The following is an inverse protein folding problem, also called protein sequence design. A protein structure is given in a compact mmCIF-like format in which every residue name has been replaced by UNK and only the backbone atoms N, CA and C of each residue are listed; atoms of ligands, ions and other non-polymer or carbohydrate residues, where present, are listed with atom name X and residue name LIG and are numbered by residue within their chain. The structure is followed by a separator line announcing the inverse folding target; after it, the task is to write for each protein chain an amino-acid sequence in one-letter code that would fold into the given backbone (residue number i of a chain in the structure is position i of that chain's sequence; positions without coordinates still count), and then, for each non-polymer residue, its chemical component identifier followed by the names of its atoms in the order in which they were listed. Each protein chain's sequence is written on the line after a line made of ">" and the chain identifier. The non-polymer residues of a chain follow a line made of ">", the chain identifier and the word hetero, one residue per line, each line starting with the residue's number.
data_IF_916598100533
#
_entry.id   IF_916598100533
#
_cell.length_a   1.000
_cell.length_b   1.000
_cell.length_c   1.000
_cell.angle_alpha   90.00
_cell.angle_beta   90.00
_cell.angle_gamma   90.00
#
_symmetry.space_group_name_H-M   'P 1'
#
loop_
_entity.id
_entity.type
_entity.pdbx_description
1 polymer ?
#
# COMPACT_ATOMS: atom_id res chain seq x y z
N UNK A 1 -13.86 -11.08 28.58
CA UNK A 1 -13.39 -10.59 28.02
C UNK A 1 -13.05 -10.03 27.44
N UNK A 2 -12.82 -10.03 26.69
CA UNK A 2 -12.55 -9.39 26.04
C UNK A 2 -11.92 -10.11 25.32
N UNK A 3 -11.66 -11.10 25.54
CA UNK A 3 -11.32 -11.78 24.54
C UNK A 3 -11.79 -12.23 23.24
N UNK A 4 -13.14 -11.93 22.89
CA UNK A 4 -13.50 -11.75 21.81
C UNK A 4 -12.78 -10.69 21.12
N UNK A 5 -12.92 -9.94 21.55
CA UNK A 5 -12.47 -8.48 20.99
C UNK A 5 -10.68 -8.76 20.64
N UNK A 6 -10.75 -9.54 21.65
CA UNK A 6 -8.88 -9.82 21.01
C UNK A 6 -8.90 -10.83 20.03
N UNK A 7 -9.72 -11.80 19.51
CA UNK A 7 -9.91 -12.48 18.25
C UNK A 7 -10.06 -11.81 17.34
N UNK A 8 -11.26 -10.49 17.53
CA UNK A 8 -11.38 -10.30 15.90
C UNK A 8 -10.19 -9.18 15.60
N UNK A 9 -9.41 -8.44 16.84
CA UNK A 9 -8.31 -7.94 16.56
C UNK A 9 -6.71 -8.82 15.71
N UNK A 10 -6.97 -9.85 16.28
CA UNK A 10 -5.51 -10.68 16.10
C UNK A 10 -5.37 -11.11 14.75
N UNK A 11 -7.02 -11.32 14.01
CA UNK A 11 -7.10 -11.32 12.45
C UNK A 11 -6.90 -9.85 11.58
N UNK A 12 -5.63 -10.59 10.45
CA UNK A 12 -4.94 -9.48 9.90
C UNK A 12 -5.74 -9.14 9.01
N UNK A 13 -5.59 -7.79 8.91
CA UNK A 13 -6.64 -6.88 7.73
C UNK A 13 -6.33 -7.41 6.43
N UNK A 14 -7.59 -7.39 5.78
CA UNK A 14 -7.35 -7.86 4.29
C UNK A 14 -7.08 -6.77 2.99
N UNK A 15 -7.25 -6.68 1.72
CA UNK A 15 -7.24 -5.90 0.75
C UNK A 15 -7.50 -6.82 -0.62
N UNK A 16 -8.44 -5.69 -1.24
CA UNK A 16 -8.24 -6.99 -2.45
C UNK A 16 -7.23 -6.61 -3.61
N UNK A 17 -7.22 -7.63 -4.40
CA UNK A 17 -6.21 -7.52 -5.22
C UNK A 17 -6.40 -6.63 -6.80
N UNK A 18 -6.27 -6.40 -7.33
CA UNK A 18 -6.94 -5.95 -8.81
C UNK A 18 -7.63 -7.46 -9.33
N UNK A 19 -6.88 -8.23 -9.52
CA UNK A 19 -7.21 -9.70 -9.86
C UNK A 19 -8.71 -10.05 -9.07
N UNK A 20 -8.79 -9.48 -7.90
CA UNK A 20 -9.96 -9.84 -7.19
C UNK A 20 -10.05 -10.77 -6.08
N UNK A 21 -8.45 -11.03 -6.20
CA UNK A 21 -8.85 -12.09 -5.01
C UNK A 21 -8.50 -11.09 -3.25
N UNK A 22 -8.71 -11.44 -2.17
CA UNK A 22 -8.47 -11.14 -1.10
C UNK A 22 -7.14 -11.92 -0.15
N UNK A 23 -6.59 -10.58 0.29
CA UNK A 23 -5.00 -11.05 0.51
C UNK A 23 -4.73 -10.40 2.02
N UNK A 24 -4.24 -10.74 2.74
CA UNK A 24 -3.86 -9.97 3.73
C UNK A 24 -2.94 -8.70 3.56
N UNK A 25 -3.04 -7.87 4.36
CA UNK A 25 -2.30 -7.08 4.03
C UNK A 25 -1.27 -6.71 5.13
N UNK A 26 0.17 -6.73 4.10
CA UNK A 26 1.18 -6.97 4.77
C UNK A 26 2.02 -4.97 4.85
N UNK A 27 1.89 -4.60 6.02
CA UNK A 27 2.34 -3.39 5.76
C UNK A 27 3.99 -3.76 5.61
N UNK A 28 4.74 -4.45 5.48
CA UNK A 28 6.48 -4.58 4.74
C UNK A 28 6.42 -4.63 3.43
N UNK A 29 5.14 -4.98 2.93
CA UNK A 29 4.89 -4.67 1.25
C UNK A 29 4.84 -3.40 0.91
N UNK A 30 4.68 -2.47 1.94
CA UNK A 30 3.79 -1.27 1.57
C UNK A 30 5.97 -0.51 1.82
N UNK A 31 6.59 -0.95 2.60
CA UNK A 31 7.51 -0.26 2.87
C UNK A 31 8.70 -0.72 2.00
N UNK A 32 8.13 -1.86 1.48
CA UNK A 32 8.98 -2.29 0.46
C UNK A 32 9.14 -1.12 -0.87
N UNK A 33 8.14 -1.08 -1.04
CA UNK A 33 7.57 -0.88 -2.16
C UNK A 33 8.19 0.74 -2.52
N UNK A 34 7.76 1.51 -1.18
CA UNK A 34 8.65 2.73 -0.91
C UNK A 34 9.50 2.73 -0.75
N UNK A 35 10.46 1.79 -0.25
CA UNK A 35 12.12 1.67 -0.24
C UNK A 35 12.29 2.07 -2.06
N UNK A 36 11.82 1.23 -2.36
CA UNK A 36 11.63 1.25 -3.97
C UNK A 36 11.95 2.14 -4.39
N UNK A 37 11.08 2.52 -3.93
CA UNK A 37 11.03 4.11 -4.87
C UNK A 37 12.30 5.32 -4.50
N UNK A 38 12.41 4.97 -3.25
CA UNK A 38 13.32 6.34 -2.58
C UNK A 38 14.57 5.51 -3.35
N UNK A 39 14.80 4.37 -3.56
CA UNK A 39 16.04 4.07 -4.72
C UNK A 39 16.17 4.67 -5.40
N UNK A 40 15.29 4.99 -6.64
CA UNK A 40 14.98 5.47 -7.76
C UNK A 40 15.76 6.77 -8.14
N UNK A 41 15.54 7.46 -6.50
CA UNK A 41 15.82 8.72 -6.33
C UNK A 41 16.90 9.02 -5.34
N UNK A 42 18.10 7.99 -5.41
CA UNK A 42 19.08 7.96 -4.59
C UNK A 42 18.99 8.72 -3.27
N UNK A 43 18.04 8.31 -2.55
CA UNK A 43 17.24 8.98 -1.09
C UNK A 43 16.65 7.94 -0.07
N UNK A 44 16.99 7.36 0.70
CA UNK A 44 16.68 5.96 1.03
C UNK A 44 16.46 6.30 2.64
N UNK A 45 15.58 6.12 3.02
CA UNK A 45 14.90 6.63 4.06
C UNK A 45 14.17 5.84 5.14
N UNK A 46 14.49 4.62 5.95
CA UNK A 46 13.89 3.61 6.01
C UNK A 46 13.42 3.41 6.99
N UNK A 47 13.07 4.95 8.18
CA UNK A 47 12.34 5.17 9.05
C UNK A 47 11.39 6.17 8.55
N UNK A 48 12.02 6.58 7.43
CA UNK A 48 10.43 7.26 6.85
C UNK A 48 9.45 6.45 6.02
N UNK A 49 10.08 5.51 5.32
CA UNK A 49 9.44 4.68 4.71
C UNK A 49 8.48 3.59 5.77
N UNK A 50 8.86 3.76 6.62
CA UNK A 50 8.47 2.76 7.87
C UNK A 50 6.98 3.74 8.46
N UNK A 51 7.62 5.24 8.59
CA UNK A 51 6.47 5.35 8.98
C UNK A 51 5.26 5.55 8.03
N UNK A 52 5.46 6.00 6.94
CA UNK A 52 4.58 6.24 5.94
C UNK A 52 3.80 5.22 5.66
N UNK A 53 4.37 3.76 5.90
CA UNK A 53 3.80 2.44 5.57
C UNK A 53 2.54 2.82 7.26
N UNK A 54 3.32 2.74 7.95
CA UNK A 54 2.51 2.53 9.38
C UNK A 54 0.68 3.38 9.32
N UNK A 55 1.20 4.85 8.68
CA UNK A 55 0.09 5.81 8.79
C UNK A 55 -0.86 5.64 7.52
N UNK A 56 -0.02 4.75 6.43
CA UNK A 56 -1.13 4.51 5.50
C UNK A 56 -1.88 3.14 5.88
N UNK A 57 -1.52 2.06 6.39
CA UNK A 57 -1.98 1.55 7.53
C UNK A 57 -3.18 1.68 8.50
N UNK A 58 -3.32 2.44 9.30
CA UNK A 58 -3.91 3.76 9.78
C UNK A 58 -5.39 4.02 9.08
N UNK A 59 -4.41 4.94 8.22
CA UNK A 59 -5.58 5.57 7.04
C UNK A 59 -6.20 4.66 6.77
N UNK A 60 -6.09 3.80 6.13
CA UNK A 60 -6.66 2.66 5.18
C UNK A 60 -7.93 2.11 5.88
N UNK A 61 -7.56 1.74 7.17
CA UNK A 61 -8.54 1.01 8.04
C UNK A 61 -9.41 1.80 8.46
N UNK A 62 -9.10 2.77 9.07
CA UNK A 62 -9.46 3.74 9.73
C UNK A 62 -11.09 4.32 8.67
N UNK A 63 -11.12 4.50 7.62
CA UNK A 63 -11.80 4.89 6.67
C UNK A 63 -12.85 4.28 6.19
N UNK A 64 -12.26 2.65 6.28
CA UNK A 64 -12.91 1.64 5.67
C UNK A 64 -13.48 1.03 6.53
N UNK A 65 -14.24 1.22 7.63
CA UNK A 65 -14.87 0.44 8.61
C UNK A 65 -15.80 -0.37 8.51
N UNK A 66 -16.54 -0.19 6.84
CA UNK A 66 -17.15 -1.39 6.28
C UNK A 66 -16.51 -2.35 5.18
N UNK A 67 -16.60 -3.41 4.70
CA UNK A 67 -15.51 -3.83 3.62
C UNK A 67 -14.61 -3.95 3.63
N UNK A 68 -13.60 -4.42 2.71
CA UNK A 68 -12.09 -4.53 2.19
C UNK A 68 -12.18 -3.66 1.36
N UNK A 69 -11.06 -2.43 1.89
CA UNK A 69 -10.24 -1.87 0.65
C UNK A 69 -9.90 -2.55 -0.32
N UNK A 70 -9.43 -1.94 -1.58
CA UNK A 70 -8.77 -2.64 -2.52
C UNK A 70 -7.97 -1.69 -2.95
N UNK A 71 -6.69 -2.59 -3.33
CA UNK A 71 -5.63 -2.57 -3.08
C UNK A 71 -4.89 -0.75 -4.02
N UNK A 72 -5.69 -0.67 -4.80
CA UNK A 72 -5.72 0.76 -5.09
C UNK A 72 -5.91 1.85 -4.21
N UNK A 73 -6.61 1.77 -3.67
CA UNK A 73 -7.03 2.80 -2.58
C UNK A 73 -5.76 2.74 -1.73
N UNK A 74 -5.64 1.55 -1.53
CA UNK A 74 -4.06 1.80 -0.63
C UNK A 74 -3.34 2.45 -1.34
N UNK A 75 -2.87 2.12 -2.42
CA UNK A 75 -1.27 3.10 -3.43
C UNK A 75 -1.88 4.51 -3.05
N UNK A 76 -3.23 5.05 -3.56
CA UNK A 76 -3.59 6.02 -3.22
C UNK A 76 -3.31 6.94 -2.34
N UNK A 77 -3.49 6.45 -0.99
CA UNK A 77 -2.90 6.29 0.53
C UNK A 77 -1.85 7.07 0.67
N UNK A 78 -0.83 5.45 -0.03
CA UNK A 78 0.27 6.08 0.12
C UNK A 78 0.92 7.26 -0.44
N UNK A 79 0.56 7.76 -1.98
CA UNK A 79 0.85 8.49 -2.53
C UNK A 79 0.49 10.06 -1.96
N UNK A 80 -0.54 9.93 -1.44
CA UNK A 80 -1.35 11.10 -0.47
C UNK A 80 -0.17 11.29 0.79
N UNK A 81 -0.10 10.17 1.57
CA UNK A 81 0.80 10.88 3.29
C UNK A 81 2.15 10.88 2.31
N UNK A 82 2.69 10.27 0.90
CA UNK A 82 4.22 10.73 1.09
C UNK A 82 4.03 12.56 0.60
N UNK A 83 3.78 12.65 0.03
CA UNK A 83 2.85 14.51 -0.35
C UNK A 83 2.84 14.92 0.60
N UNK A 84 1.92 14.03 1.69
CA UNK A 84 1.89 15.04 3.08
C UNK A 84 2.91 15.24 3.70
N UNK A 85 3.52 14.48 3.65
CA UNK A 85 5.08 14.90 4.31
C UNK A 85 6.45 15.40 3.93
N UNK A 86 5.97 15.81 2.29
CA UNK A 86 6.90 16.62 1.67
C UNK A 86 7.66 15.92 0.94
N UNK A 87 7.12 14.50 0.44
CA UNK A 87 7.98 13.60 -0.25
C UNK A 87 7.66 13.54 -1.83
N UNK A 88 7.13 14.99 -2.09
CA UNK A 88 7.08 15.08 -3.71
C UNK A 88 7.38 14.11 -4.78
N UNK A 89 9.05 13.66 -4.55
CA UNK A 89 9.73 13.36 -5.51
C UNK A 89 9.51 11.75 -5.00
N UNK A 90 9.44 11.03 -3.57
CA UNK A 90 9.21 9.91 -3.61
C UNK A 90 8.19 9.60 -4.32
N UNK A 91 6.68 10.22 -4.23
CA UNK A 91 5.63 9.87 -4.63
C UNK A 91 5.57 9.75 -6.39
N UNK A 92 6.44 10.44 -6.73
CA UNK A 92 6.43 10.54 -8.03
C UNK A 92 6.95 9.26 -8.67
N UNK A 93 7.90 8.83 -8.05
CA UNK A 93 8.98 7.96 -8.24
C UNK A 93 7.81 6.63 -7.58
N UNK A 94 7.22 6.20 -6.73
CA UNK A 94 6.32 5.37 -6.13
C UNK A 94 5.37 4.92 -7.27
N UNK A 95 4.60 5.98 -7.70
CA UNK A 95 3.44 6.39 -8.96
C UNK A 95 4.35 5.52 -10.43
N UNK A 96 5.54 5.95 -10.69
CA UNK A 96 6.10 4.95 -11.84
C UNK A 96 6.71 3.38 -11.48
N UNK A 97 7.33 3.60 -10.29
CA UNK A 97 7.46 1.60 -9.81
C UNK A 97 5.79 1.21 -9.75
N UNK A 98 4.72 1.56 -9.39
CA UNK A 98 3.46 1.01 -9.30
C UNK A 98 3.32 0.53 -10.72
N UNK A 99 3.24 1.54 -11.14
CA UNK A 99 2.75 1.31 -12.99
C UNK A 99 3.56 0.26 -13.61
N UNK A 100 4.38 0.15 -13.21
CA UNK A 100 5.37 -0.70 -13.75
C UNK A 100 5.69 -2.30 -13.19
N UNK A 101 5.35 -2.17 -12.04
CA UNK A 101 4.91 -3.64 -11.22
C UNK A 101 3.41 -4.56 -11.25
N UNK A 102 2.70 -3.07 -11.14
CA UNK A 102 1.71 -4.04 -11.19
C UNK A 102 0.96 -4.28 -12.32
N UNK A 103 1.13 -3.60 -13.45
CA UNK A 103 0.04 -3.85 -15.16
C UNK A 103 0.81 -4.97 -15.53
N UNK A 104 1.53 -5.78 -15.31
CA UNK A 104 1.68 -6.86 -15.70
C UNK A 104 0.53 -8.13 -15.57
N UNK A 105 -0.09 -8.04 -14.61
CA UNK A 105 -1.13 -8.63 -14.63
C UNK A 105 -2.41 -8.04 -15.55
N UNK A 106 -2.36 -7.09 -15.65
CA UNK A 106 -3.61 -5.97 -16.27
C UNK A 106 -2.97 -6.25 -18.15
N UNK A 107 -1.41 -5.57 -18.49
CA UNK A 107 -0.95 -5.31 -19.43
C UNK A 107 -1.16 -7.05 -20.10
N UNK A 108 -1.22 -8.29 -20.10
CA UNK A 108 -0.94 -9.49 -20.19
C UNK A 108 -2.07 -9.33 -20.66
N UNK A 109 -3.38 -9.21 -20.06
CA UNK A 109 -5.09 -9.51 -20.76
C UNK A 109 -4.75 -9.01 -21.87
N UNK A 110 -4.42 -7.42 -22.18
CA UNK A 110 -5.04 -6.45 -22.73
C UNK A 110 -4.19 -6.76 -24.12
N UNK A 111 -2.24 -7.65 -23.58
CA UNK A 111 -1.88 -8.25 -25.31
C UNK A 111 -2.50 -9.19 -25.76
N UNK A 112 -3.45 -9.80 -24.77
CA UNK A 112 -3.72 -11.07 -25.22
C UNK A 112 -4.65 -10.69 -26.47
N UNK A 113 -5.23 -9.66 -26.91
CA UNK A 113 -6.35 -9.33 -27.74
C UNK A 113 -5.73 -8.65 -28.99
#
# INVERSE_FOLDING_TARGET
>A
MNTTDNSISNEPPFVIKRSGDKVPFEENKIMNAIIKAMQGIGKVDREMAEKIARITKKGIFRNNKIGTPHVDEIHDMVENKLMDNGLNDVAKEYIIYRSKHQPNIFTKRTNLK
#
